data_IF_971728824806
#
_entry.id   IF_971728824806
#
_cell.length_a   1.000
_cell.length_b   1.000
_cell.length_c   1.000
_cell.angle_alpha   90.00
_cell.angle_beta   90.00
_cell.angle_gamma   90.00
#
_symmetry.space_group_name_H-M   'P 1'
#
loop_
_entity.id
_entity.type
_entity.pdbx_description
1 polymer ?
#
# COMPACT_ATOMS: atom_id res chain seq x y z
N UNK A 1 -17.30 16.75 -9.97
CA UNK A 1 -16.52 15.81 -10.24
C UNK A 1 -16.91 14.82 -11.41
N UNK A 2 -16.25 14.23 -12.68
CA UNK A 2 -16.95 13.61 -13.72
C UNK A 2 -16.97 11.92 -12.54
N UNK A 3 -18.15 11.52 -13.32
CA UNK A 3 -17.75 9.90 -12.67
C UNK A 3 -16.98 8.98 -13.83
N UNK A 4 -17.19 8.19 -13.44
CA UNK A 4 -16.84 6.26 -14.26
C UNK A 4 -17.61 5.67 -14.24
N UNK A 5 -19.29 6.17 -13.99
CA UNK A 5 -20.31 5.34 -13.86
C UNK A 5 -21.79 6.52 -14.90
N UNK A 6 -22.33 5.42 -15.11
CA UNK A 6 -23.71 6.45 -15.42
C UNK A 6 -23.64 6.80 -16.98
N UNK A 7 -22.45 6.48 -17.74
CA UNK A 7 -22.57 6.94 -19.14
C UNK A 7 -23.73 6.30 -20.21
N UNK A 8 -24.64 7.23 -20.17
CA UNK A 8 -25.35 6.59 -21.26
C UNK A 8 -27.05 6.30 -20.61
N UNK A 9 -26.79 6.62 -18.97
CA UNK A 9 -27.70 6.51 -17.86
C UNK A 9 -27.47 4.66 -17.97
N UNK A 10 -26.54 4.20 -18.52
CA UNK A 10 -26.69 2.66 -17.95
C UNK A 10 -25.78 2.31 -16.64
N UNK A 11 -25.98 3.30 -15.53
CA UNK A 11 -25.14 3.58 -14.08
C UNK A 11 -25.59 1.75 -13.40
N UNK A 12 -26.91 1.36 -13.90
CA UNK A 12 -27.47 0.11 -13.04
C UNK A 12 -27.09 -1.05 -13.32
N UNK A 13 -27.04 -0.94 -14.80
CA UNK A 13 -25.85 -2.55 -15.35
C UNK A 13 -24.48 -2.20 -14.79
N UNK A 14 -23.63 -1.22 -15.30
CA UNK A 14 -22.34 -1.02 -14.67
C UNK A 14 -22.12 -1.15 -13.09
N UNK A 15 -23.13 -0.79 -12.22
CA UNK A 15 -22.63 -1.70 -10.46
C UNK A 15 -22.50 -3.05 -10.62
N UNK A 16 -24.15 -3.74 -11.46
CA UNK A 16 -24.25 -5.07 -11.59
C UNK A 16 -23.05 -5.76 -12.21
N UNK A 17 -22.17 -5.15 -13.00
CA UNK A 17 -21.46 -5.66 -13.40
C UNK A 17 -19.94 -5.48 -12.45
N UNK A 18 -19.96 -4.34 -11.91
CA UNK A 18 -18.92 -4.46 -11.02
C UNK A 18 -18.67 -5.16 -9.80
N UNK A 19 -20.27 -5.29 -9.40
CA UNK A 19 -20.48 -6.08 -7.70
C UNK A 19 -20.42 -7.51 -8.14
N UNK A 20 -21.30 -7.92 -9.33
CA UNK A 20 -21.84 -9.14 -10.03
C UNK A 20 -23.04 -9.74 -8.31
N UNK A 21 -22.97 -9.17 -7.45
CA UNK A 21 -23.91 -9.90 -6.32
C UNK A 21 -25.23 -8.99 -6.32
N UNK A 22 -25.46 -7.80 -6.74
CA UNK A 22 -26.73 -6.98 -6.77
C UNK A 22 -27.82 -7.35 -7.76
N UNK A 23 -28.64 -7.46 -6.90
CA UNK A 23 -29.97 -7.09 -8.26
C UNK A 23 -29.85 -6.32 -9.15
N UNK A 24 -29.87 -6.97 -10.81
CA UNK A 24 -30.46 -6.08 -11.41
C UNK A 24 -31.25 -5.16 -11.66
N UNK A 25 -32.43 -4.67 -10.68
CA UNK A 25 -33.52 -4.12 -10.41
C UNK A 25 -32.48 -2.90 -9.60
N UNK A 26 -31.47 -3.23 -8.97
CA UNK A 26 -31.29 -2.25 -8.22
C UNK A 26 -31.34 -0.51 -8.96
N UNK A 27 -31.43 0.44 -7.91
CA UNK A 27 -32.17 1.83 -8.58
C UNK A 27 -31.10 2.40 -8.51
N UNK A 28 -29.85 2.74 -9.33
CA UNK A 28 -28.70 3.45 -9.41
C UNK A 28 -29.20 4.72 -8.83
N UNK A 29 -30.13 5.78 -8.38
CA UNK A 29 -30.41 7.07 -8.24
C UNK A 29 -29.86 7.04 -6.93
N UNK A 30 -30.32 6.00 -6.02
CA UNK A 30 -29.66 6.16 -5.04
C UNK A 30 -28.43 6.07 -4.55
N UNK A 31 -27.34 5.21 -5.56
CA UNK A 31 -26.19 5.55 -5.75
C UNK A 31 -25.50 6.47 -5.69
N UNK A 32 -25.64 6.90 -6.76
CA UNK A 32 -25.25 8.31 -7.59
C UNK A 32 -25.14 9.41 -6.84
N UNK A 33 -25.54 9.68 -5.12
CA UNK A 33 -24.87 10.78 -4.22
C UNK A 33 -24.23 10.19 -3.67
N UNK A 34 -23.47 9.27 -3.53
CA UNK A 34 -22.40 8.74 -2.24
C UNK A 34 -21.12 8.18 -3.31
N UNK A 35 -21.19 7.75 -4.90
CA UNK A 35 -20.90 7.82 -5.92
C UNK A 35 -19.00 8.55 -5.61
N UNK A 36 -19.48 10.25 -5.78
CA UNK A 36 -18.12 10.88 -5.54
C UNK A 36 -17.94 10.89 -3.90
N UNK A 37 -17.94 10.89 -2.80
CA UNK A 37 -17.18 10.32 -1.43
C UNK A 37 -16.12 8.90 -1.81
N UNK A 38 -16.99 7.73 -2.71
CA UNK A 38 -16.13 6.79 -2.91
C UNK A 38 -15.24 7.01 -3.59
N UNK A 39 -15.70 7.64 -4.71
CA UNK A 39 -14.39 8.35 -5.84
C UNK A 39 -13.26 8.98 -5.13
N UNK A 40 -13.58 10.13 -4.23
CA UNK A 40 -12.59 10.58 -3.47
C UNK A 40 -11.93 10.10 -2.34
N UNK A 41 -12.28 8.81 -1.70
CA UNK A 41 -11.21 8.13 -1.02
C UNK A 41 -10.59 7.34 -2.13
N UNK A 42 -11.15 6.60 -3.34
CA UNK A 42 -9.80 5.89 -3.82
C UNK A 42 -8.79 6.27 -4.02
N UNK A 43 -9.08 8.35 -4.56
CA UNK A 43 -8.59 8.80 -5.74
C UNK A 43 -7.12 8.92 -3.91
N UNK A 44 -7.69 9.63 -2.94
CA UNK A 44 -6.71 9.58 -2.02
C UNK A 44 -5.80 8.87 -1.99
N UNK A 45 -5.65 7.09 -2.67
CA UNK A 45 -4.80 6.32 -2.04
C UNK A 45 -4.34 6.17 -3.85
N UNK A 46 -4.42 6.03 -4.80
CA UNK A 46 -4.14 6.01 -6.22
C UNK A 46 -3.18 7.26 -6.87
N UNK A 47 -3.55 8.66 -6.33
CA UNK A 47 -3.62 9.89 -6.52
C UNK A 47 -4.60 10.45 -7.65
N UNK A 48 -4.67 11.85 -8.01
CA UNK A 48 -5.73 12.11 -9.15
C UNK A 48 -5.25 11.43 -10.25
N UNK A 49 -3.87 11.48 -11.15
CA UNK A 49 -3.87 11.63 -12.02
C UNK A 49 -3.67 9.99 -12.67
N UNK A 50 -4.08 9.00 -11.90
CA UNK A 50 -4.62 7.87 -12.62
C UNK A 50 -6.10 7.67 -12.31
N UNK A 51 -7.13 8.29 -11.94
CA UNK A 51 -8.77 8.68 -12.10
C UNK A 51 -8.84 9.29 -13.00
N UNK A 52 -7.94 10.62 -13.09
CA UNK A 52 -8.32 11.73 -14.26
C UNK A 52 -8.08 10.65 -15.56
N UNK A 53 -7.31 10.10 -15.62
CA UNK A 53 -6.54 8.92 -17.02
C UNK A 53 -8.16 8.10 -17.29
N UNK A 54 -8.12 7.27 -16.16
CA UNK A 54 -9.86 6.66 -16.43
C UNK A 54 -10.58 6.90 -16.64
N UNK A 55 -11.09 8.20 -15.91
CA UNK A 55 -12.22 9.01 -16.73
C UNK A 55 -11.92 9.81 -18.20
N UNK A 56 -11.06 9.83 -18.37
CA UNK A 56 -11.19 10.25 -19.72
C UNK A 56 -11.09 9.25 -21.13
N UNK A 57 -10.65 7.92 -20.83
CA UNK A 57 -10.99 6.94 -21.31
C UNK A 57 -12.38 6.41 -21.11
N UNK A 58 -13.26 6.91 -20.06
CA UNK A 58 -14.44 6.07 -20.12
C UNK A 58 -15.03 7.08 -21.16
N UNK A 59 -14.94 8.42 -20.74
CA UNK A 59 -16.09 9.57 -21.74
C UNK A 59 -15.30 9.17 -23.36
N UNK A 60 -14.25 8.49 -24.04
CA UNK A 60 -13.97 8.32 -25.18
C UNK A 60 -14.39 7.84 -25.59
N UNK A 61 -14.86 8.73 -27.09
CA UNK A 61 -15.59 7.87 -28.52
C UNK A 61 -14.79 7.03 -29.10
N UNK A 62 -13.14 7.24 -28.98
CA UNK A 62 -12.51 6.52 -30.00
C UNK A 62 -11.36 6.06 -29.03
N UNK A 63 -11.24 5.14 -28.19
CA UNK A 63 -9.99 4.79 -27.75
C UNK A 63 -9.04 4.42 -28.80
N UNK A 64 -7.75 4.02 -28.31
CA UNK A 64 -6.47 3.63 -29.27
C UNK A 64 -6.81 1.91 -28.71
N UNK A 65 -6.96 1.46 -30.17
CA UNK A 65 -6.88 0.08 -30.11
C UNK A 65 -5.44 -0.86 -29.46
N UNK A 66 -4.94 -0.42 -29.56
CA UNK A 66 -3.44 -0.58 -28.81
C UNK A 66 -3.58 -0.97 -27.43
N UNK A 67 -3.99 -0.03 -26.54
CA UNK A 67 -3.90 0.54 -25.13
C UNK A 67 -5.59 0.08 -24.46
N UNK A 68 -6.67 0.24 -25.55
CA UNK A 68 -7.53 -0.18 -25.00
C UNK A 68 -8.08 -1.64 -24.02
N UNK A 69 -7.31 -2.89 -24.37
CA UNK A 69 -7.60 -3.65 -23.19
C UNK A 69 -7.13 -3.89 -22.32
N UNK A 70 -6.34 -2.68 -22.12
CA UNK A 70 -5.64 -2.34 -20.57
C UNK A 70 -6.41 -1.37 -19.86
N UNK A 71 -6.64 -0.54 -20.61
CA UNK A 71 -7.73 0.28 -19.94
C UNK A 71 -9.02 0.38 -19.70
N UNK A 72 -9.49 -0.99 -20.30
CA UNK A 72 -11.02 -1.81 -19.89
C UNK A 72 -10.50 -2.34 -18.76
N UNK A 73 -9.59 -2.70 -18.10
CA UNK A 73 -9.14 -3.72 -17.35
C UNK A 73 -9.30 -2.89 -16.17
N UNK A 74 -8.63 -1.71 -16.42
CA UNK A 74 -7.95 -0.72 -15.41
C UNK A 74 -9.20 -0.01 -14.97
N UNK A 75 -10.18 0.25 -15.95
CA UNK A 75 -11.73 0.81 -15.91
C UNK A 75 -12.55 -0.21 -14.67
N UNK A 76 -12.63 -1.34 -14.97
CA UNK A 76 -13.39 -2.51 -14.68
C UNK A 76 -12.82 -2.89 -13.05
N UNK A 77 -11.54 -2.62 -13.13
CA UNK A 77 -11.29 -2.83 -11.42
C UNK A 77 -11.57 -0.99 -10.93
N UNK A 78 -10.89 -0.06 -11.26
CA UNK A 78 -11.52 1.08 -10.34
C UNK A 78 -13.01 1.08 -10.44
N UNK A 79 -13.71 0.54 -11.13
CA UNK A 79 -15.43 1.02 -10.98
C UNK A 79 -15.66 0.00 -10.12
N UNK A 80 -15.08 -1.20 -9.93
CA UNK A 80 -15.42 -2.27 -8.63
C UNK A 80 -15.10 -1.66 -7.28
N UNK A 81 -13.77 -1.29 -7.31
CA UNK A 81 -13.61 -0.44 -5.81
C UNK A 81 -14.01 0.48 -5.85
N UNK A 82 -14.79 1.71 -6.43
CA UNK A 82 -16.24 2.73 -6.03
C UNK A 82 -17.12 2.14 -6.02
N UNK A 83 -17.61 0.96 -6.91
CA UNK A 83 -18.72 0.19 -6.13
C UNK A 83 -18.90 -0.14 -4.54
N UNK A 84 -17.80 -0.97 -4.59
CA UNK A 84 -17.42 -1.79 -2.96
C UNK A 84 -17.52 -0.59 -1.74
N UNK A 85 -16.71 0.05 -2.32
CA UNK A 85 -17.08 1.43 -1.13
C UNK A 85 -17.95 2.49 -1.15
N UNK A 86 -19.12 2.31 -2.41
CA UNK A 86 -20.58 2.60 -2.09
C UNK A 86 -21.58 2.49 -1.45
N UNK A 87 -21.01 0.80 -1.55
CA UNK A 87 -21.76 -0.45 -1.29
C UNK A 87 -22.28 0.08 0.45
N UNK A 88 -20.55 -0.40 0.80
CA UNK A 88 -20.29 -0.32 2.79
C UNK A 88 -20.70 1.40 3.03
N UNK A 89 -21.29 2.12 2.34
CA UNK A 89 -21.96 3.67 3.00
C UNK A 89 -23.79 4.05 2.76
N UNK A 90 -23.94 3.03 1.61
CA UNK A 90 -25.49 3.19 1.48
C UNK A 90 -26.13 1.99 2.41
N UNK A 91 -25.68 0.96 2.78
CA UNK A 91 -26.26 -0.72 3.07
C UNK A 91 -27.34 -0.03 4.58
N UNK A 92 -26.42 0.91 5.35
CA UNK A 92 -27.03 1.81 6.75
C UNK A 92 -27.92 2.63 5.94
N UNK A 93 -28.14 2.81 5.04
CA UNK A 93 -29.57 4.04 4.55
C UNK A 93 -30.72 3.08 4.00
N UNK A 94 -29.88 1.69 3.17
CA UNK A 94 -30.69 0.77 2.52
C UNK A 94 -31.90 0.24 3.69
N UNK A 95 -31.29 -0.31 4.93
CA UNK A 95 -31.70 -1.00 5.67
C UNK A 95 -32.79 -0.18 6.39
N UNK A 96 -32.78 1.07 6.76
CA UNK A 96 -33.25 2.28 7.24
C UNK A 96 -34.30 2.30 6.02
N UNK A 97 -35.80 2.78 6.70
CA UNK A 97 -36.69 3.50 6.17
C UNK A 97 -36.77 4.97 6.65
N UNK A 98 -37.11 5.80 5.31
CA UNK A 98 -36.93 6.97 6.13
C UNK A 98 -38.23 7.94 5.96
N UNK A 99 -39.07 8.22 6.54
CA UNK A 99 -40.49 8.52 6.15
C UNK A 99 -40.61 9.81 6.93
N UNK A 100 -41.67 10.31 7.08
CA UNK A 100 -42.47 11.13 7.42
C UNK A 100 -42.82 10.86 9.26
N UNK A 101 -43.03 9.98 9.20
CA UNK A 101 -43.22 9.58 10.52
C UNK A 101 -41.61 8.35 11.29
N UNK A 102 -40.51 8.81 10.67
CA UNK A 102 -39.56 8.58 11.70
C UNK A 102 -38.30 7.35 10.51
N UNK A 103 -37.66 7.14 11.86
CA UNK A 103 -36.74 6.36 11.03
C UNK A 103 -37.55 4.80 11.56
N UNK A 104 -37.59 3.74 10.84
CA UNK A 104 -37.93 2.69 10.94
C UNK A 104 -37.18 1.20 10.25
N UNK A 105 -37.23 0.19 10.48
CA UNK A 105 -35.95 -1.33 9.81
C UNK A 105 -36.68 -1.14 8.59
N UNK A 106 -36.49 -1.36 7.78
CA UNK A 106 -36.74 -2.08 6.56
C UNK A 106 -36.91 -3.06 6.34
N UNK A 107 -38.48 -3.93 6.43
CA UNK A 107 -38.69 -5.68 6.55
C UNK A 107 -39.65 -5.60 5.84
N UNK A 108 -39.97 -6.82 5.04
CA UNK A 108 -40.63 -7.07 3.86
C UNK A 108 -42.05 -7.93 5.50
N UNK A 109 -43.35 -8.14 4.48
CA UNK A 109 -44.20 -8.47 5.69
C UNK A 109 -44.00 -9.99 6.41
N UNK A 110 -43.13 -10.90 5.39
CA UNK A 110 -42.87 -12.09 5.46
C UNK A 110 -41.72 -12.18 5.63
N UNK A 111 -40.50 -11.31 5.59
CA UNK A 111 -39.11 -11.61 6.01
C UNK A 111 -38.09 -10.95 7.60
N UNK A 112 -37.86 -12.22 7.80
CA UNK A 112 -36.64 -12.17 8.84
C UNK A 112 -35.63 -11.19 8.55
N UNK A 113 -35.39 -10.32 8.88
CA UNK A 113 -34.13 -9.70 8.48
C UNK A 113 -32.80 -10.13 9.22
N UNK A 114 -32.37 -9.74 8.78
CA UNK A 114 -30.65 -10.59 9.78
C UNK A 114 -30.17 -9.94 11.03
N UNK A 115 -29.37 -10.57 11.58
CA UNK A 115 -29.42 -10.14 13.06
C UNK A 115 -28.13 -9.46 12.84
N UNK A 116 -28.05 -8.50 13.87
CA UNK A 116 -26.84 -7.13 14.32
C UNK A 116 -25.47 -8.10 13.92
N UNK A 117 -24.99 -9.28 14.43
CA UNK A 117 -23.76 -9.85 14.29
C UNK A 117 -24.05 -10.35 12.71
N UNK A 118 -24.67 -10.64 12.15
CA UNK A 118 -25.19 -11.22 10.72
C UNK A 118 -24.62 -10.22 9.86
N UNK A 119 -25.32 -8.93 9.99
CA UNK A 119 -25.30 -7.34 9.46
C UNK A 119 -23.82 -6.95 9.70
N UNK A 120 -23.31 -6.95 10.53
CA UNK A 120 -21.83 -6.97 11.24
C UNK A 120 -21.03 -7.43 10.41
N UNK A 121 -20.99 -8.98 9.73
CA UNK A 121 -20.22 -9.55 9.67
C UNK A 121 -20.16 -9.52 7.81
N UNK A 122 -21.44 -9.12 7.68
CA UNK A 122 -21.63 -8.64 6.06
C UNK A 122 -20.94 -7.51 5.53
N UNK A 123 -21.12 -6.42 6.15
CA UNK A 123 -20.31 -5.26 5.78
C UNK A 123 -18.68 -5.17 6.49
N UNK A 124 -18.50 -5.95 7.22
CA UNK A 124 -17.09 -6.62 7.46
C UNK A 124 -16.45 -6.94 6.08
N UNK A 125 -17.19 -8.14 5.61
CA UNK A 125 -16.91 -8.59 4.19
C UNK A 125 -16.65 -7.69 3.00
N UNK A 126 -17.99 -6.90 2.74
CA UNK A 126 -18.03 -5.66 1.97
C UNK A 126 -16.50 -4.98 1.85
N UNK A 127 -16.53 -4.86 3.08
CA UNK A 127 -15.31 -3.61 3.42
C UNK A 127 -14.03 -4.42 3.15
N UNK A 128 -13.86 -5.42 3.18
CA UNK A 128 -12.59 -6.60 3.04
C UNK A 128 -12.37 -6.75 1.47
N UNK A 129 -13.38 -7.36 0.72
CA UNK A 129 -13.46 -7.05 -0.60
C UNK A 129 -13.65 -6.24 -1.12
N UNK A 130 -14.09 -4.63 -0.84
CA UNK A 130 -13.37 -3.35 -1.20
C UNK A 130 -11.89 -3.45 -0.84
N UNK A 131 -11.54 -3.53 0.19
CA UNK A 131 -9.78 -3.76 -0.07
C UNK A 131 -9.26 -4.01 -0.69
N UNK A 132 -9.39 -5.45 -0.97
CA UNK A 132 -8.84 -6.44 -1.98
C UNK A 132 -8.46 -5.92 -3.60
N UNK A 133 -10.24 -5.61 -3.71
CA UNK A 133 -10.37 -4.99 -5.17
C UNK A 133 -9.47 -3.80 -5.25
N UNK A 134 -8.87 -2.93 -4.37
CA UNK A 134 -8.11 -1.98 -4.38
C UNK A 134 -6.81 -2.61 -4.31
N UNK A 135 -6.29 -3.51 -4.02
CA UNK A 135 -5.26 -4.06 -3.68
C UNK A 135 -4.76 -4.69 -5.11
N UNK A 136 -5.35 -5.03 -5.55
CA UNK A 136 -5.67 -5.66 -7.28
C UNK A 136 -5.84 -4.52 -8.48
N UNK A 137 -6.14 -3.55 -7.87
CA UNK A 137 -5.93 -2.51 -8.89
C UNK A 137 -4.58 -2.04 -8.72
N UNK A 138 -3.96 -1.63 -7.81
CA UNK A 138 -2.57 -1.29 -7.00
C UNK A 138 -1.79 -2.59 -8.20
N UNK A 139 -1.67 -3.17 -7.52
CA UNK A 139 -1.14 -4.17 -8.47
C UNK A 139 -1.38 -4.58 -10.01
N UNK A 140 -2.16 -3.97 -10.64
CA UNK A 140 -2.42 -4.03 -11.70
C UNK A 140 -1.65 -2.83 -12.62
N UNK A 141 -1.99 -1.46 -11.85
CA UNK A 141 -0.91 -0.70 -12.03
C UNK A 141 0.56 -0.65 -12.21
N UNK A 142 0.86 -1.58 -10.99
CA UNK A 142 2.30 -1.79 -10.95
C UNK A 142 3.39 -2.71 -12.51
N UNK A 143 2.04 -3.74 -12.29
CA UNK A 143 2.35 -4.50 -13.56
C UNK A 143 2.42 -4.11 -14.66
N UNK A 144 1.38 -3.31 -15.19
CA UNK A 144 1.32 -2.50 -16.31
C UNK A 144 1.83 -1.66 -16.97
N UNK A 145 2.91 -0.66 -15.80
CA UNK A 145 3.82 0.40 -16.03
C UNK A 145 3.11 1.56 -17.10
N UNK A 146 2.06 1.83 -16.25
CA UNK A 146 1.17 3.30 -17.07
C UNK A 146 2.43 4.19 -16.47
N UNK A 147 2.50 5.01 -17.63
CA UNK A 147 3.27 6.30 -17.72
C UNK A 147 2.75 7.36 -16.60
N UNK A 148 1.60 7.49 -16.58
CA UNK A 148 0.54 8.61 -15.82
C UNK A 148 0.51 7.83 -13.98
N UNK A 149 0.85 6.48 -13.80
CA UNK A 149 0.96 5.97 -12.80
C UNK A 149 2.37 6.39 -12.02
N UNK A 150 3.33 5.77 -13.27
CA UNK A 150 4.83 5.80 -12.44
C UNK A 150 5.48 7.09 -12.80
N UNK A 151 4.86 8.26 -12.98
CA UNK A 151 4.82 9.79 -12.95
C UNK A 151 4.36 10.19 -11.78
N UNK A 152 3.24 9.39 -11.33
CA UNK A 152 2.51 10.07 -10.38
C UNK A 152 3.24 10.29 -8.70
N UNK A 153 2.67 11.17 -7.99
CA UNK A 153 3.18 11.50 -6.57
C UNK A 153 3.77 10.49 -5.73
N UNK A 154 2.80 9.58 -6.09
CA UNK A 154 3.09 8.60 -5.20
C UNK A 154 4.13 7.62 -5.50
N UNK A 155 4.29 7.17 -6.79
CA UNK A 155 4.99 6.71 -7.54
C UNK A 155 7.13 7.66 -6.89
N UNK A 156 6.84 8.28 -7.42
CA UNK A 156 7.74 9.57 -6.64
C UNK A 156 8.35 9.36 -5.37
N UNK A 157 7.17 9.45 -4.48
CA UNK A 157 7.60 8.94 -3.46
C UNK A 157 8.14 7.18 -2.80
N UNK A 158 7.67 7.11 -3.24
CA UNK A 158 8.37 5.20 -3.34
C UNK A 158 9.65 5.07 -4.23
N UNK A 159 10.13 5.80 -5.31
CA UNK A 159 11.24 6.02 -5.87
C UNK A 159 12.55 6.06 -4.62
N UNK A 160 12.13 7.43 -3.64
CA UNK A 160 13.02 8.04 -3.03
C UNK A 160 13.06 6.68 -1.75
N UNK A 161 12.70 5.34 -1.85
CA UNK A 161 12.75 4.42 -0.75
C UNK A 161 13.98 3.28 -1.19
N UNK A 162 14.28 3.17 -0.18
CA UNK A 162 14.91 1.71 -0.02
C UNK A 162 14.14 0.32 -0.75
N UNK A 163 13.43 0.30 0.14
CA UNK A 163 11.92 -1.01 -0.21
C UNK A 163 11.19 -0.12 -1.06
N UNK A 164 11.42 -0.61 -2.46
CA UNK A 164 10.38 0.26 -3.38
C UNK A 164 8.77 -0.69 -3.78
N UNK A 165 8.63 -1.61 -3.27
CA UNK A 165 7.62 -2.37 -3.56
C UNK A 165 6.79 -3.43 -2.12
N UNK A 166 5.64 -3.70 -2.41
CA UNK A 166 5.44 -4.72 -1.67
C UNK A 166 5.88 -5.80 -1.28
N UNK A 167 6.09 -6.51 -2.74
CA UNK A 167 7.13 -7.37 -2.77
C UNK A 167 8.38 -7.82 -2.40
N UNK A 168 9.22 -6.77 -1.89
CA UNK A 168 10.58 -6.65 -1.53
C UNK A 168 10.59 -5.97 0.41
N UNK A 169 9.12 -5.54 0.34
CA UNK A 169 8.92 -5.29 1.99
C UNK A 169 8.59 -6.89 2.49
N UNK A 170 7.73 -7.31 1.70
CA UNK A 170 7.45 -9.20 2.24
C UNK A 170 8.24 -9.88 2.32
N UNK A 171 9.35 -9.75 2.03
CA UNK A 171 10.95 -10.31 1.82
C UNK A 171 10.77 -10.53 3.67
N UNK A 172 11.29 -9.28 3.99
CA UNK A 172 11.44 -8.83 5.35
C UNK A 172 10.35 -8.99 6.23
N UNK A 173 9.09 -8.61 6.02
CA UNK A 173 8.07 -8.73 6.95
C UNK A 173 6.67 -8.49 5.81
N UNK A 174 5.63 -9.98 5.88
CA UNK A 174 4.81 -10.23 5.38
C UNK A 174 3.82 -9.00 5.76
N UNK A 175 3.19 -8.30 4.51
CA UNK A 175 2.22 -7.27 4.74
C UNK A 175 1.13 -8.07 3.93
N UNK A 176 1.24 -8.43 2.84
CA UNK A 176 0.53 -9.14 2.09
C UNK A 176 -0.36 -8.19 1.26
N UNK A 177 -0.35 -6.56 1.58
CA UNK A 177 -1.52 -5.51 0.94
C UNK A 177 -0.20 -4.44 0.22
N UNK A 178 -0.95 -4.45 -1.44
CA UNK A 178 0.10 -3.28 -1.92
C UNK A 178 -0.50 -1.62 -0.74
N UNK A 179 -1.77 -2.27 -0.89
CA UNK A 179 -2.41 -0.70 -0.62
C UNK A 179 -1.57 0.04 1.37
N UNK A 180 -1.50 -1.28 2.12
CA UNK A 180 -0.93 -1.24 3.50
C UNK A 180 0.51 -0.52 2.90
N UNK A 181 0.89 -1.29 2.15
CA UNK A 181 2.66 -0.09 1.46
C UNK A 181 2.68 1.22 0.82
N UNK A 182 1.59 1.61 0.23
CA UNK A 182 1.06 2.84 0.26
C UNK A 182 1.47 3.57 1.44
N UNK A 183 0.16 2.91 2.46
CA UNK A 183 0.05 3.34 3.64
C UNK A 183 1.32 3.59 4.65
N UNK A 184 2.47 2.66 4.10
CA UNK A 184 3.50 2.78 5.05
C UNK A 184 4.62 3.42 4.57
N UNK A 185 4.19 3.91 3.31
CA UNK A 185 5.33 4.98 2.24
C UNK A 185 6.27 6.24 3.26
N UNK A 186 5.63 6.79 3.74
CA UNK A 186 5.70 8.10 4.80
C UNK A 186 6.41 7.10 5.89
N UNK A 187 5.91 6.45 6.42
CA UNK A 187 6.67 5.84 8.05
C UNK A 187 8.01 5.32 7.46
N UNK A 188 8.20 4.48 6.15
CA UNK A 188 9.56 4.25 5.42
C UNK A 188 10.36 5.08 5.57
N UNK A 189 9.90 6.42 4.83
CA UNK A 189 11.05 7.26 4.82
C UNK A 189 11.48 7.96 5.91
N UNK A 190 10.44 8.12 7.13
CA UNK A 190 11.22 8.48 8.51
C UNK A 190 12.03 7.92 9.27
N UNK A 191 11.74 6.14 8.80
CA UNK A 191 12.83 5.31 9.64
C UNK A 191 13.97 4.90 8.36
N UNK A 192 14.10 4.96 7.61
CA UNK A 192 15.27 5.36 6.77
C UNK A 192 16.12 6.55 6.88
N UNK A 193 15.36 7.76 7.07
CA UNK A 193 16.30 8.88 7.07
C UNK A 193 16.55 9.01 8.79
N UNK A 194 15.74 9.03 9.43
CA UNK A 194 16.29 8.67 10.83
C UNK A 194 17.20 7.40 11.51
N UNK A 195 17.46 6.28 11.28
CA UNK A 195 17.92 5.15 11.50
C UNK A 195 18.58 4.78 10.96
N UNK A 196 18.75 4.54 9.18
CA UNK A 196 19.25 3.91 8.57
C UNK A 196 20.37 4.61 7.29
N UNK A 197 19.95 6.01 6.64
CA UNK A 197 20.99 6.93 6.39
C UNK A 197 21.92 7.24 7.30
N UNK A 198 21.85 7.30 8.79
CA UNK A 198 23.04 8.08 9.85
C UNK A 198 24.41 6.51 9.57
N UNK A 199 23.91 5.58 9.25
CA UNK A 199 24.72 4.19 9.76
C UNK A 199 25.45 4.33 8.15
N UNK A 200 25.04 4.25 6.94
CA UNK A 200 25.56 3.61 6.00
C UNK A 200 26.13 4.91 5.23
N UNK A 201 25.96 6.34 5.81
CA UNK A 201 26.12 7.50 5.18
C UNK A 201 25.00 7.74 3.83
N UNK A 202 24.87 9.28 3.51
CA UNK A 202 24.26 9.65 2.03
C UNK A 202 24.88 9.37 1.02
N UNK A 203 26.02 8.84 0.92
CA UNK A 203 27.00 8.41 -0.31
C UNK A 203 26.49 7.02 -0.66
N UNK A 204 26.42 6.12 0.28
CA UNK A 204 26.23 4.48 0.07
C UNK A 204 24.61 4.64 0.06
N UNK A 205 23.80 5.30 0.51
CA UNK A 205 22.69 5.54 0.05
C UNK A 205 22.28 6.13 -1.34
N UNK A 206 22.70 7.48 -1.47
CA UNK A 206 22.70 7.11 -3.29
C UNK A 206 23.03 6.57 -4.01
N UNK A 207 23.59 5.44 -3.64
CA UNK A 207 24.61 3.98 -4.50
C UNK A 207 22.99 2.85 -4.60
N UNK A 208 22.69 3.08 -3.44
CA UNK A 208 21.38 1.84 -3.42
C UNK A 208 20.24 2.56 -4.12
N UNK A 209 20.26 3.44 -3.85
CA UNK A 209 18.91 4.37 -5.27
C UNK A 209 19.47 4.10 -6.51
N UNK A 210 20.83 4.36 -6.89
CA UNK A 210 21.07 3.87 -7.93
C UNK A 210 20.63 2.42 -8.89
N UNK A 211 20.37 1.93 -7.95
CA UNK A 211 20.81 0.53 -7.96
C UNK A 211 22.32 0.35 -8.74
N UNK A 212 23.31 0.72 -8.14
CA UNK A 212 24.45 0.30 -9.00
C UNK A 212 25.47 0.04 -7.41
N UNK A 213 25.99 -0.89 -7.81
CA UNK A 213 27.35 -1.21 -7.11
C UNK A 213 27.33 -1.66 -5.84
N UNK A 214 26.42 -2.15 -5.22
CA UNK A 214 26.38 -2.46 -3.58
C UNK A 214 25.78 -4.10 -3.30
N UNK A 215 26.11 -4.95 -3.47
CA UNK A 215 25.97 -6.32 -3.68
C UNK A 215 24.33 -6.62 -3.06
N UNK A 216 23.96 -7.73 -2.99
CA UNK A 216 22.19 -8.08 -2.76
C UNK A 216 22.46 -8.31 -1.11
N UNK A 217 23.63 -9.00 -0.04
CA UNK A 217 23.94 -9.10 1.01
C UNK A 217 23.98 -7.57 1.77
N UNK A 218 24.23 -6.53 1.07
CA UNK A 218 24.33 -5.14 1.64
C UNK A 218 23.25 -4.73 1.81
N UNK A 219 22.04 -4.92 0.43
CA UNK A 219 21.01 -4.63 0.79
C UNK A 219 19.88 -5.01 1.74
N UNK A 220 19.95 -6.11 2.21
CA UNK A 220 19.53 -7.21 3.03
C UNK A 220 19.81 -6.66 4.07
N UNK A 221 20.99 -6.27 4.52
CA UNK A 221 21.23 -6.12 5.92
C UNK A 221 21.02 -4.85 6.09
N UNK A 222 20.69 -3.96 5.11
CA UNK A 222 20.06 -2.76 5.28
C UNK A 222 17.90 -2.55 5.09
N UNK A 223 17.79 -3.34 4.32
CA UNK A 223 16.53 -3.47 4.24
C UNK A 223 15.78 -4.16 5.45
N UNK A 224 16.17 -5.06 6.11
CA UNK A 224 15.71 -6.13 6.85
C UNK A 224 15.43 -4.86 8.31
N UNK A 225 16.55 -4.32 9.14
CA UNK A 225 16.06 -3.47 10.07
C UNK A 225 15.24 -2.40 9.72
N UNK A 226 15.09 -1.80 8.32
CA UNK A 226 14.39 -0.91 8.01
C UNK A 226 12.61 -1.43 7.91
N UNK A 227 12.45 -2.46 7.43
CA UNK A 227 11.01 -2.83 7.67
C UNK A 227 10.46 -3.11 9.18
N UNK A 228 11.54 -3.86 9.80
CA UNK A 228 10.84 -3.97 11.14
C UNK A 228 10.96 -3.13 11.73
N UNK A 229 11.43 -1.45 11.76
CA UNK A 229 11.21 -0.33 12.30
C UNK A 229 9.97 0.54 12.05
N UNK A 230 9.29 0.15 10.50
CA UNK A 230 8.77 0.39 9.82
C UNK A 230 7.39 -0.01 10.88
N UNK A 231 7.54 -1.56 10.42
CA UNK A 231 6.07 -1.96 11.22
C UNK A 231 6.23 -1.86 12.62
N UNK A 232 7.02 -1.83 13.53
CA UNK A 232 6.93 -1.53 15.09
C UNK A 232 6.19 0.06 14.74
N UNK A 233 6.63 1.35 14.30
CA UNK A 233 5.91 2.52 13.89
C UNK A 233 4.69 2.27 13.46
N UNK A 234 3.98 1.70 12.59
CA UNK A 234 3.16 1.21 12.03
C UNK A 234 2.51 0.64 13.00
N UNK A 235 2.61 -0.25 14.40
CA UNK A 235 1.81 -0.21 15.60
C UNK A 235 1.58 0.44 16.34
N UNK A 236 2.61 1.69 16.24
CA UNK A 236 2.25 2.62 17.47
C UNK A 236 1.42 3.52 16.82
N UNK A 237 1.25 3.95 15.80
CA UNK A 237 0.58 4.86 14.90
C UNK A 237 -0.80 4.67 13.94
N UNK A 238 -1.00 3.51 13.49
CA UNK A 238 -1.96 3.18 12.83
C UNK A 238 -3.11 2.12 13.63
N UNK A 239 -4.43 2.93 13.41
CA UNK A 239 -5.54 1.98 13.72
C UNK A 239 -5.32 0.19 13.92
N UNK A 240 -5.68 -0.90 14.22
CA UNK A 240 -5.29 -2.11 14.55
C UNK A 240 -6.25 -3.06 13.46
N UNK A 241 -7.33 -1.97 12.73
CA UNK A 241 -8.28 -2.27 11.47
C UNK A 241 -7.27 -2.22 10.04
N UNK A 242 -6.43 -1.61 10.21
CA UNK A 242 -5.20 -1.46 9.07
C UNK A 242 -4.31 -2.08 9.09
N UNK A 243 -3.92 -2.80 10.00
CA UNK A 243 -2.39 -3.51 10.42
C UNK A 243 -3.13 -5.15 9.57
N UNK A 244 -1.81 -5.96 9.35
CA UNK A 244 -2.20 -7.31 8.79
C UNK A 244 -2.77 -8.23 10.17
N UNK A 245 -3.81 -9.01 9.65
CA UNK A 245 -4.32 -10.03 10.47
C UNK A 245 -3.22 -10.36 11.49
N UNK A 246 -3.50 -11.00 12.59
CA UNK A 246 -2.61 -11.73 13.36
C UNK A 246 -1.36 -10.97 13.79
N UNK A 247 -1.34 -9.51 13.64
CA UNK A 247 0.28 -8.47 13.85
C UNK A 247 -0.23 -8.63 15.06
N UNK A 248 -1.32 -7.59 15.84
CA UNK A 248 -2.18 -7.26 17.33
C UNK A 248 -3.38 -8.36 16.91
N UNK A 249 -3.37 -9.17 17.93
CA UNK A 249 -4.65 -9.96 18.66
C UNK A 249 -5.10 -9.54 19.74
N UNK A 250 -6.35 -9.09 19.66
CA UNK A 250 -7.07 -8.31 20.51
C UNK A 250 -8.02 -9.52 21.55
N UNK A 251 -8.28 -9.51 22.64
CA UNK A 251 -9.25 -10.14 22.95
C UNK A 251 -10.53 -9.71 23.06
N UNK A 252 -11.55 -10.74 22.10
CA UNK A 252 -12.90 -9.79 21.92
C UNK A 252 -14.28 -10.19 23.27
N UNK A 253 -13.48 -10.42 24.06
CA UNK A 253 -14.48 -10.91 25.20
C UNK A 253 -13.87 -9.38 26.56
N UNK A 254 -14.99 -8.72 26.75
CA UNK A 254 -14.93 -7.94 28.13
C UNK A 254 -15.50 -6.67 27.52
N UNK A 255 -15.92 -5.50 28.53
CA UNK A 255 -16.56 -4.04 28.65
C UNK A 255 -15.05 -3.40 27.37
N UNK A 256 -15.55 -2.28 27.37
CA UNK A 256 -14.89 -1.14 26.05
C UNK A 256 -13.69 -0.92 26.76
N UNK A 257 -14.00 -0.61 28.24
CA UNK A 257 -12.69 -0.14 28.78
C UNK A 257 -11.16 -1.50 29.07
N UNK A 258 -11.80 -2.48 28.80
CA UNK A 258 -11.04 -3.79 29.13
C UNK A 258 -10.18 -3.60 27.89
N UNK A 259 -11.62 -4.05 26.59
CA UNK A 259 -10.84 -3.92 25.09
C UNK A 259 -9.58 -3.17 24.92
N UNK A 260 -10.73 -2.02 25.09
CA UNK A 260 -9.01 -0.57 24.59
C UNK A 260 -7.65 -0.74 25.64
N UNK A 261 -7.45 -1.12 26.60
CA UNK A 261 -6.91 -1.72 27.87
C UNK A 261 -5.79 -2.71 27.33
N UNK A 262 -6.55 -3.96 26.70
CA UNK A 262 -5.93 -5.32 26.28
C UNK A 262 -4.72 -4.48 24.94
N UNK A 263 -6.22 -4.05 23.97
CA UNK A 263 -5.55 -3.76 22.87
C UNK A 263 -4.31 -2.55 22.77
N UNK A 264 -4.25 -1.77 23.67
CA UNK A 264 -2.81 -0.85 24.04
C UNK A 264 -1.58 -1.66 24.48
N UNK A 265 -1.89 -2.58 25.66
CA UNK A 265 -1.07 -4.08 25.93
C UNK A 265 -0.54 -4.41 25.11
N UNK A 266 -1.43 -4.93 24.11
CA UNK A 266 -1.12 -5.58 23.02
C UNK A 266 -0.02 -5.04 21.84
N UNK A 267 -0.38 -4.03 21.34
CA UNK A 267 0.02 -3.15 20.63
C UNK A 267 2.01 -2.86 21.16
N UNK A 268 1.64 -2.92 22.20
CA UNK A 268 3.58 -2.40 23.15
C UNK A 268 4.02 -3.48 22.87
N UNK A 269 3.72 -4.76 23.49
CA UNK A 269 4.39 -5.88 23.23
C UNK A 269 4.84 -6.06 22.02
N UNK A 270 3.98 -5.90 21.27
CA UNK A 270 4.46 -6.41 19.58
C UNK A 270 5.42 -5.41 19.12
N UNK A 271 5.04 -3.77 19.15
CA UNK A 271 6.22 -2.75 18.90
C UNK A 271 7.09 -3.23 19.51
N UNK A 272 7.46 -3.31 21.06
CA UNK A 272 8.73 -3.94 21.69
C UNK A 272 9.42 -4.40 20.74
N UNK A 273 9.02 -6.34 20.91
CA UNK A 273 9.28 -6.92 19.86
C UNK A 273 10.25 -6.93 18.69
N UNK A 274 9.10 -6.10 18.00
CA UNK A 274 10.14 -5.89 16.31
C UNK A 274 10.79 -4.52 16.84
N UNK A 275 11.05 -3.58 17.97
CA UNK A 275 12.08 -2.99 18.19
C UNK A 275 13.57 -3.51 18.54
N UNK A 276 13.17 -4.57 19.44
CA UNK A 276 14.45 -5.04 19.98
C UNK A 276 15.03 -5.99 18.91
N UNK A 277 13.96 -6.34 18.25
CA UNK A 277 14.73 -7.60 16.40
C UNK A 277 15.64 -6.13 15.92
N UNK A 278 14.86 -5.54 15.37
CA UNK A 278 15.47 -4.06 14.80
C UNK A 278 16.61 -3.53 15.04
N UNK A 279 16.64 -3.46 16.22
CA UNK A 279 17.81 -3.25 17.22
C UNK A 279 19.26 -3.84 17.11
N UNK A 280 18.98 -5.38 17.27
CA UNK A 280 19.92 -6.20 16.58
C UNK A 280 20.56 -6.16 15.16
N UNK A 281 19.56 -6.10 14.56
CA UNK A 281 19.85 -5.97 13.02
C UNK A 281 20.78 -5.02 12.85
N UNK A 282 20.07 -3.47 13.37
CA UNK A 282 20.96 -2.28 13.20
C UNK A 282 22.64 -2.25 14.03
N UNK A 283 22.68 -2.72 14.73
CA UNK A 283 24.38 -3.44 15.22
C UNK A 283 24.94 -4.02 14.28
N UNK A 284 24.19 -5.00 13.54
CA UNK A 284 24.71 -6.01 12.77
C UNK A 284 25.14 -5.08 11.47
N UNK A 285 24.16 -4.51 11.09
CA UNK A 285 24.93 -3.26 9.90
C UNK A 285 25.75 -2.24 10.22
N UNK A 286 25.42 -1.70 11.52
CA UNK A 286 27.03 -1.23 12.02
C UNK A 286 28.21 -1.84 12.17
N UNK A 287 28.44 -3.32 12.23
CA UNK A 287 29.18 -4.16 12.34
C UNK A 287 29.85 -4.49 10.88
N UNK A 288 28.74 -4.30 9.99
CA UNK A 288 28.99 -4.88 8.26
C UNK A 288 30.03 -3.21 7.97
N UNK A 289 29.13 -2.24 8.02
CA UNK A 289 30.25 -1.05 7.70
C UNK A 289 31.47 -0.96 8.24
N UNK A 290 31.12 -1.36 9.17
CA UNK A 290 33.04 -0.96 10.11
C UNK A 290 33.96 -2.36 9.48
N UNK A 291 33.20 -3.57 8.64
CA UNK A 291 33.86 -4.09 7.96
C UNK A 291 34.55 -3.80 6.92
N UNK A 292 33.41 -3.45 6.17
CA UNK A 292 33.92 -2.78 4.88
C UNK A 292 34.73 -1.59 5.14
N UNK A 293 34.74 -0.71 6.01
CA UNK A 293 36.02 0.51 5.93
C UNK A 293 37.00 -0.03 6.94
N UNK A 294 37.10 -0.99 7.03
CA UNK A 294 38.74 -1.60 7.75
C UNK A 294 39.17 -2.69 6.50
N UNK A 295 38.69 -3.30 5.44
CA UNK A 295 39.41 -3.42 4.22
C UNK A 295 40.03 -2.31 3.64
N UNK A 296 41.42 -2.14 3.35
CA UNK A 296 42.23 -1.55 2.84
C UNK A 296 42.11 -1.24 1.78
N UNK A 297 42.14 -0.52 0.94
CA UNK A 297 42.81 0.35 -0.51
C UNK A 297 43.36 -0.57 -1.00
N UNK A 298 43.40 -2.24 -2.23
CA UNK A 298 44.29 -2.54 -2.61
C UNK A 298 45.63 -1.78 -2.55
N UNK A 299 46.94 -2.03 -1.45
CA UNK A 299 48.06 -1.35 -1.48
C UNK A 299 48.36 -1.60 -2.83
N UNK A 300 48.65 -0.22 -3.39
CA UNK A 300 49.33 0.33 -4.83
C UNK A 300 50.48 -0.31 -4.47
N UNK A 301 51.12 -0.98 -5.54
CA UNK A 301 52.12 -1.90 -4.91
C UNK A 301 52.98 -1.02 -5.93
N UNK A 302 53.16 -0.18 -5.74
CA UNK A 302 54.64 0.62 -5.90
C UNK A 302 55.50 -0.11 -5.83
N UNK A 303 56.32 -0.94 -6.98
CA UNK A 303 57.11 -1.54 -6.78
C UNK A 303 58.38 -0.24 -7.39
N UNK A 304 59.24 0.23 -6.58
CA UNK A 304 60.29 1.15 -7.34
C UNK A 304 61.15 0.38 -8.53
N UNK A 305 60.50 1.45 -9.65
CA UNK A 305 61.77 0.46 -10.90
C UNK A 305 63.16 0.56 -10.39
N UNK A 306 63.70 -0.91 -10.32
CA UNK A 306 65.04 -0.89 -10.15
C UNK A 306 65.92 0.01 -10.90
N UNK A 307 66.99 1.07 -10.04
CA UNK A 307 67.75 1.82 -10.70
C UNK A 307 68.75 1.15 -11.71
N UNK A 308 68.32 1.09 -12.66
CA UNK A 308 69.24 0.55 -13.61
C UNK A 308 70.63 0.93 -13.95
N UNK A 309 71.00 1.45 -13.07
CA UNK A 309 72.97 2.04 -12.79
C UNK A 309 73.34 1.58 -14.48
N UNK A 310 73.31 2.27 -15.38
CA UNK A 310 74.14 1.59 -16.80
C UNK A 310 75.54 2.33 -16.68
N UNK A 311 76.75 1.56 -16.33
CA UNK A 311 77.72 1.59 -15.88
C UNK A 311 78.55 1.20 -17.20
N UNK A 312 78.52 2.07 -17.72
CA UNK A 312 80.07 1.85 -18.55
C UNK A 312 79.75 1.98 -20.26
N UNK A 313 80.23 2.49 -21.38
CA UNK A 313 81.48 2.87 -21.51
C UNK A 313 81.59 2.89 -23.17
N UNK A 314 82.61 4.83 -23.34
CA UNK A 314 82.94 4.56 -24.53
C UNK A 314 83.41 3.75 -25.49
N UNK A 315 83.07 3.63 -26.64
CA UNK A 315 84.16 3.28 -28.18
C UNK A 315 83.14 4.06 -28.75
#
# INVERSE_FOLDING_TARGET
MKTIFDKNNNGTSELVEALGMIDAATDFSKWKPYIPLSVRRLTAIIGPEVYDKVVEFYHSTEPDSKTEEKYKTLLLLMQQSVALFTWIKIIPTLDAQHGNTGRQKRLGENEKGLTAIQEYKDETNILNLAYESVDALIAYLDKENFDFWLKSEKKRAINQLLIRSKEKFDIYYMIGSHRLFLTLTPIIREMQDRYIIPIITRKRYEQLLSENELGEDFNDAVCRPLALLTMQKAVERLPVEVLPDGVVQVQQAGTVKEKIKAEAEARKAVAKSLGDDAGKDLIALQDFIATIEAEPDEPDLYLPKATIQSKGITF
#
